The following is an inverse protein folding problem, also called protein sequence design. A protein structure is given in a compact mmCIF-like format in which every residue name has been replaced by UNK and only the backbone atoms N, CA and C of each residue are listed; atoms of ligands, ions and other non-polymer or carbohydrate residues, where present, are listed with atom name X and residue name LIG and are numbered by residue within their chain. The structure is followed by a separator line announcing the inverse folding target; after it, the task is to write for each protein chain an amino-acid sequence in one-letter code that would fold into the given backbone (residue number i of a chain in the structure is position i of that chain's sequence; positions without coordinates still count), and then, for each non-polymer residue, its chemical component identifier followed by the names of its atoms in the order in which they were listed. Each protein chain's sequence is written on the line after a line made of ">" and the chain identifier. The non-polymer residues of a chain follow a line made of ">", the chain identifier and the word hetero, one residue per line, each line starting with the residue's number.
data_IF_820120208186
#
_entry.id   IF_820120208186
#
_cell.length_a   1.000
_cell.length_b   1.000
_cell.length_c   1.000
_cell.angle_alpha   90.00
_cell.angle_beta   90.00
_cell.angle_gamma   90.00
#
_symmetry.space_group_name_H-M   'P 1'
#
loop_
_entity.id
_entity.type
_entity.pdbx_description
1 polymer ?
#
# COMPACT_ATOMS: atom_id res chain seq x y z
N UNK A 1 -30.40 5.19 11.56
CA UNK A 1 -30.27 5.66 12.69
C UNK A 1 -29.29 6.48 12.99
N UNK A 2 -28.19 7.76 12.36
CA UNK A 2 -26.98 7.33 12.88
C UNK A 2 -26.85 7.85 14.14
N UNK A 3 -26.19 6.66 15.17
CA UNK A 3 -25.14 7.37 16.35
C UNK A 3 -24.19 8.41 15.84
N UNK A 4 -23.82 9.57 15.67
CA UNK A 4 -22.80 10.11 15.86
C UNK A 4 -22.82 10.99 17.00
N UNK A 5 -21.62 10.56 17.86
CA UNK A 5 -21.67 11.71 18.88
C UNK A 5 -20.12 12.31 18.08
N UNK A 6 -20.30 13.15 17.76
CA UNK A 6 -19.34 14.23 16.68
C UNK A 6 -18.57 14.67 17.55
N UNK A 7 -17.43 14.73 18.64
CA UNK A 7 -17.03 15.61 19.34
C UNK A 7 -15.50 15.20 18.40
N UNK A 8 -13.88 16.18 18.51
CA UNK A 8 -12.93 15.38 18.19
C UNK A 8 -12.33 14.43 18.34
N UNK A 9 -11.71 13.76 17.42
CA UNK A 9 -11.13 12.12 17.63
C UNK A 9 -10.59 12.06 18.89
N UNK A 10 -11.16 11.46 20.46
CA UNK A 10 -10.64 11.30 21.11
C UNK A 10 -9.10 10.04 21.19
N UNK A 11 -8.88 9.59 20.43
CA UNK A 11 -7.54 8.68 20.14
C UNK A 11 -7.17 8.39 18.71
N UNK A 12 -5.70 8.00 18.11
CA UNK A 12 -5.60 8.10 16.70
C UNK A 12 -6.22 6.62 15.84
N UNK A 13 -6.66 5.97 17.31
CA UNK A 13 -7.92 4.71 15.89
C UNK A 13 -9.24 5.33 16.01
N UNK A 14 -9.56 6.54 16.56
CA UNK A 14 -11.37 7.11 16.22
C UNK A 14 -11.01 7.98 14.96
N UNK A 15 -9.66 8.82 14.72
CA UNK A 15 -9.18 9.34 13.78
C UNK A 15 -9.07 8.68 12.10
N UNK A 16 -8.31 7.39 12.57
CA UNK A 16 -8.54 6.98 11.15
C UNK A 16 -9.81 5.96 10.89
N UNK A 17 -10.80 5.81 11.70
CA UNK A 17 -12.05 5.19 11.13
C UNK A 17 -12.97 6.65 10.87
N UNK A 18 -13.06 7.58 11.02
CA UNK A 18 -13.70 9.02 10.66
C UNK A 18 -13.04 9.38 9.44
N UNK A 19 -11.76 9.19 9.60
CA UNK A 19 -11.36 9.40 8.01
C UNK A 19 -12.14 8.09 7.08
N UNK A 20 -11.56 6.76 7.37
CA UNK A 20 -12.25 5.78 6.57
C UNK A 20 -13.97 6.17 6.35
N UNK A 21 -14.94 5.96 7.40
CA UNK A 21 -16.13 6.42 7.48
C UNK A 21 -16.79 7.77 6.09
N UNK A 22 -15.44 9.11 6.26
CA UNK A 22 -15.59 9.71 5.21
C UNK A 22 -15.15 9.31 3.48
N UNK A 23 -14.25 8.54 3.49
CA UNK A 23 -14.16 8.19 2.43
C UNK A 23 -15.19 6.81 1.92
N UNK A 24 -15.79 6.25 2.94
CA UNK A 24 -16.59 5.18 2.25
C UNK A 24 -17.89 6.07 2.35
N UNK A 25 -18.74 6.66 2.93
CA UNK A 25 -19.41 7.42 2.27
C UNK A 25 -19.32 8.37 1.33
N UNK A 26 -18.52 8.71 0.63
CA UNK A 26 -17.58 9.48 -0.39
C UNK A 26 -17.64 9.11 -1.26
N UNK A 27 -16.92 7.56 -1.65
CA UNK A 27 -16.53 6.67 -2.79
C UNK A 27 -18.10 6.09 -3.43
N UNK A 28 -19.00 5.70 -2.20
CA UNK A 28 -20.28 4.72 -2.36
C UNK A 28 -21.43 5.58 -3.26
N UNK A 29 -21.18 6.82 -2.32
CA UNK A 29 -22.54 8.26 -2.88
C UNK A 29 -21.68 8.18 -4.60
N UNK A 30 -20.38 9.06 -4.75
CA UNK A 30 -19.92 9.43 -5.94
C UNK A 30 -20.12 8.70 -7.04
N UNK A 31 -19.64 7.20 -7.02
CA UNK A 31 -19.21 5.87 -7.77
C UNK A 31 -20.27 5.62 -7.83
N UNK A 32 -21.07 4.40 -7.10
CA UNK A 32 -22.10 4.25 -7.10
C UNK A 32 -24.05 4.34 -6.87
N UNK A 33 -23.86 5.57 -6.51
CA UNK A 33 -25.62 6.34 -6.13
C UNK A 33 -25.46 5.83 -5.05
N UNK A 34 -25.38 5.08 -4.26
CA UNK A 34 -25.67 4.75 -2.97
C UNK A 34 -25.04 4.78 -1.91
N UNK A 35 -26.32 5.47 -1.15
CA UNK A 35 -26.04 5.36 0.53
C UNK A 35 -26.09 4.59 1.11
N UNK A 36 -25.22 4.92 1.99
CA UNK A 36 -25.32 3.66 3.33
C UNK A 36 -26.31 3.78 3.93
N UNK A 37 -26.95 2.49 4.64
CA UNK A 37 -27.88 2.48 5.18
C UNK A 37 -27.73 2.69 7.14
N UNK A 38 -26.05 1.11 7.09
CA UNK A 38 -26.11 0.79 8.16
C UNK A 38 -24.38 1.17 7.66
N UNK A 39 -24.08 1.89 9.05
CA UNK A 39 -22.55 1.70 9.03
C UNK A 39 -22.22 1.65 10.42
N UNK A 40 -21.82 0.65 10.63
CA UNK A 40 -21.11 0.76 12.33
C UNK A 40 -19.48 1.26 12.34
N UNK A 41 -19.00 1.64 13.10
CA UNK A 41 -17.36 2.34 13.33
C UNK A 41 -17.53 1.57 14.67
N UNK A 42 -16.27 0.95 14.92
CA UNK A 42 -15.95 -0.04 15.98
C UNK A 42 -13.92 0.63 15.94
N UNK A 43 -14.02 1.29 16.71
CA UNK A 43 -12.54 1.51 17.34
C UNK A 43 -11.82 0.62 18.56
N UNK A 44 -10.45 0.41 17.77
CA UNK A 44 -9.69 -1.16 18.76
C UNK A 44 -8.49 0.52 19.65
N UNK A 45 -8.44 0.01 20.98
CA UNK A 45 -7.60 1.03 21.57
C UNK A 45 -7.18 0.10 22.39
N UNK A 46 -5.36 0.20 22.29
CA UNK A 46 -4.94 -0.42 23.97
C UNK A 46 -3.36 -0.53 22.82
N UNK A 47 -2.31 -0.47 24.26
CA UNK A 47 -0.94 -0.53 24.01
C UNK A 47 -0.52 -1.75 24.55
N UNK A 48 0.81 -2.25 24.22
CA UNK A 48 1.56 -3.37 24.52
C UNK A 48 2.17 -4.11 23.69
N UNK A 49 2.61 -5.42 23.95
CA UNK A 49 3.22 -6.12 23.18
C UNK A 49 2.37 -6.71 21.72
N UNK A 50 2.90 -7.03 21.14
CA UNK A 50 2.01 -7.74 19.73
C UNK A 50 1.41 -8.62 20.30
N UNK A 51 1.54 -9.55 20.68
CA UNK A 51 0.98 -10.98 21.58
C UNK A 51 -0.27 -10.31 22.79
N UNK A 52 -0.03 -9.73 23.41
CA UNK A 52 -0.70 -9.12 24.39
C UNK A 52 -1.96 -7.93 23.85
N UNK A 53 -1.51 -7.12 22.96
CA UNK A 53 -2.31 -6.33 22.01
C UNK A 53 -3.15 -7.41 21.14
N UNK A 54 -2.84 -8.04 20.05
CA UNK A 54 -3.90 -9.00 20.07
C UNK A 54 -4.88 -9.48 20.57
N UNK A 55 -4.76 -10.28 21.65
CA UNK A 55 -5.59 -10.39 22.34
C UNK A 55 -6.99 -9.44 23.10
N UNK A 56 -6.20 -8.06 23.64
CA UNK A 56 -6.84 -7.15 24.38
C UNK A 56 -8.00 -6.41 22.90
N UNK A 57 -7.41 -6.33 21.76
CA UNK A 57 -8.13 -5.90 20.73
C UNK A 57 -9.09 -6.80 20.56
N UNK A 58 -9.00 -8.00 20.08
CA UNK A 58 -9.69 -9.20 19.74
C UNK A 58 -10.79 -8.97 21.13
N UNK A 59 -10.64 -9.16 22.18
CA UNK A 59 -11.68 -9.35 23.09
C UNK A 59 -12.78 -8.23 22.73
N UNK A 60 -11.89 -6.95 22.60
CA UNK A 60 -13.20 -5.91 22.33
C UNK A 60 -14.47 -6.12 21.15
N UNK A 61 -13.51 -6.78 20.15
CA UNK A 61 -14.71 -7.49 19.62
C UNK A 61 -15.96 -8.10 19.79
N UNK A 62 -15.84 -8.86 20.89
CA UNK A 62 -17.03 -9.59 21.08
C UNK A 62 -18.07 -9.03 21.25
N UNK A 63 -18.24 -7.72 21.62
CA UNK A 63 -19.81 -6.79 21.26
C UNK A 63 -20.42 -6.33 20.24
N UNK A 64 -19.17 -6.73 18.99
CA UNK A 64 -19.64 -6.33 17.56
C UNK A 64 -19.81 -7.76 16.94
N UNK A 65 -19.59 -9.38 16.99
CA UNK A 65 -19.11 -10.30 16.43
C UNK A 65 -20.73 -10.80 15.30
N UNK A 66 -22.06 -10.53 16.20
CA UNK A 66 -22.82 -10.78 15.34
C UNK A 66 -22.79 -9.29 13.86
N UNK A 67 -22.90 -8.50 14.04
CA UNK A 67 -22.09 -6.91 13.27
C UNK A 67 -21.53 -7.36 12.44
N UNK A 68 -20.18 -7.67 12.39
CA UNK A 68 -19.21 -8.58 11.29
C UNK A 68 -19.72 -9.46 10.67
N UNK A 69 -20.28 -10.33 11.38
CA UNK A 69 -21.10 -11.58 10.63
C UNK A 69 -22.09 -11.16 9.64
N UNK A 70 -22.68 -10.31 9.89
CA UNK A 70 -24.28 -9.92 9.00
C UNK A 70 -23.45 -9.16 8.10
N UNK A 71 -22.25 -8.06 8.50
CA UNK A 71 -21.51 -7.00 7.14
C UNK A 71 -21.57 -7.56 6.18
N UNK A 72 -22.14 -6.69 5.08
CA UNK A 72 -21.59 -7.13 3.34
C UNK A 72 -20.02 -6.90 3.14
N UNK A 73 -19.81 -5.79 4.32
CA UNK A 73 -18.42 -5.32 3.85
C UNK A 73 -18.17 -5.05 5.27
N UNK A 74 -16.64 -5.73 5.38
CA UNK A 74 -15.76 -4.87 6.55
C UNK A 74 -14.64 -4.85 6.16
N UNK A 75 -14.22 -3.28 6.72
CA UNK A 75 -13.12 -2.70 6.47
C UNK A 75 -12.28 -2.66 7.45
N UNK A 76 -10.69 -3.05 7.69
CA UNK A 76 -10.27 -2.57 8.91
C UNK A 76 -8.62 -1.46 8.57
N UNK A 77 -8.50 -0.60 8.98
CA UNK A 77 -7.97 0.36 8.87
C UNK A 77 -6.47 0.67 10.63
N UNK A 78 -5.15 0.64 9.27
CA UNK A 78 -4.31 0.64 10.29
C UNK A 78 -3.17 0.95 10.36
N UNK A 79 -2.46 1.69 10.90
CA UNK A 79 -1.38 2.49 10.50
C UNK A 79 -0.01 1.85 11.66
N UNK A 80 1.36 1.63 11.26
CA UNK A 80 2.67 1.31 11.39
C UNK A 80 2.19 -0.22 12.24
N UNK A 81 2.50 0.14 13.86
CA UNK A 81 2.45 -1.17 14.55
C UNK A 81 0.98 -1.79 14.60
N UNK A 82 0.17 -1.21 14.44
CA UNK A 82 -1.44 -1.37 14.40
C UNK A 82 -1.49 -2.78 13.15
N UNK A 83 -1.13 -2.28 11.96
CA UNK A 83 -0.99 -3.16 11.09
C UNK A 83 -0.72 -4.42 11.27
N UNK A 84 0.33 -4.93 11.74
CA UNK A 84 0.85 -6.55 11.89
C UNK A 84 -0.08 -6.89 13.44
N UNK A 85 -0.79 -6.38 13.82
CA UNK A 85 -2.10 -6.68 15.19
C UNK A 85 -3.31 -6.84 14.49
N UNK A 86 -3.88 -5.83 13.92
CA UNK A 86 -5.13 -6.49 12.78
C UNK A 86 -4.91 -7.49 12.27
N UNK A 87 -3.92 -7.95 11.66
CA UNK A 87 -3.42 -8.95 10.81
C UNK A 87 -3.89 -9.76 11.30
N UNK A 88 -3.67 -10.79 12.88
CA UNK A 88 -3.48 -11.36 13.75
C UNK A 88 -5.08 -11.53 14.45
N UNK A 89 -5.47 -10.49 14.31
CA UNK A 89 -7.32 -10.31 14.52
C UNK A 89 -7.97 -11.07 13.20
N UNK A 90 -7.49 -10.48 11.91
CA UNK A 90 -8.45 -10.89 10.55
C UNK A 90 -8.08 -12.66 10.71
N UNK A 91 -6.84 -12.88 11.13
CA UNK A 91 -6.50 -14.24 11.14
C UNK A 91 -7.91 -14.87 11.72
N UNK A 92 -7.43 -14.66 13.05
CA UNK A 92 -8.92 -15.52 14.46
C UNK A 92 -10.08 -15.14 13.56
N UNK A 93 -10.50 -14.20 13.34
CA UNK A 93 -11.93 -14.03 12.89
C UNK A 93 -12.24 -14.61 11.44
N UNK A 94 -11.63 -14.98 10.62
CA UNK A 94 -11.68 -16.13 9.35
C UNK A 94 -11.45 -17.40 10.30
N UNK A 95 -10.26 -17.96 11.29
CA UNK A 95 -10.61 -19.31 11.52
C UNK A 95 -11.48 -19.51 12.49
N UNK A 96 -12.14 -18.40 12.95
CA UNK A 96 -13.44 -18.31 14.35
C UNK A 96 -14.86 -18.63 13.17
N UNK A 97 -14.62 -18.90 11.70
CA UNK A 97 -15.92 -18.51 10.79
C UNK A 97 -16.64 -17.07 11.52
N UNK A 98 -16.54 -16.22 11.94
CA UNK A 98 -17.20 -14.93 12.39
C UNK A 98 -16.92 -13.83 10.52
N UNK A 99 -15.86 -13.87 9.93
CA UNK A 99 -15.39 -13.37 8.82
C UNK A 99 -15.77 -14.42 7.65
N UNK A 100 -17.09 -14.77 6.88
CA UNK A 100 -17.32 -15.29 5.69
C UNK A 100 -16.45 -14.62 4.69
N UNK A 101 -14.87 -14.88 3.93
CA UNK A 101 -14.78 -14.48 2.83
C UNK A 101 -15.32 -14.46 1.33
N UNK A 102 -16.26 -15.61 1.54
CA UNK A 102 -16.96 -15.69 0.11
C UNK A 102 -17.84 -14.69 -0.06
N UNK A 103 -17.95 -14.25 1.22
CA UNK A 103 -19.51 -13.27 1.18
C UNK A 103 -18.79 -11.74 1.27
N UNK A 104 -17.90 -11.84 2.49
CA UNK A 104 -18.02 -10.71 2.76
C UNK A 104 -16.57 -10.53 2.22
N UNK A 105 -16.26 -8.87 1.83
CA UNK A 105 -14.97 -8.26 1.18
C UNK A 105 -13.74 -7.75 2.85
N UNK A 106 -12.86 -7.45 2.87
CA UNK A 106 -12.44 -7.77 4.06
C UNK A 106 -10.55 -7.05 3.39
N UNK A 107 -9.78 -6.05 4.17
CA UNK A 107 -8.70 -5.63 4.47
C UNK A 107 -7.98 -5.75 5.99
N UNK A 108 -6.80 -6.05 5.38
CA UNK A 108 -5.49 -6.29 6.26
C UNK A 108 -5.38 -7.05 7.99
N UNK A 109 -4.21 -8.14 7.86
CA UNK A 109 -3.05 -7.69 7.94
C UNK A 109 -2.22 -9.50 8.31
N UNK A 110 -2.89 -10.76 8.51
CA UNK A 110 -2.39 -12.15 9.02
C UNK A 110 -1.85 -12.68 7.45
N UNK A 111 -0.60 -12.38 6.63
CA UNK A 111 -0.70 -11.88 5.45
C UNK A 111 -1.12 -12.97 4.67
N UNK A 112 -0.63 -14.30 4.54
CA UNK A 112 -0.44 -14.99 3.46
C UNK A 112 -1.89 -15.80 3.90
N UNK A 113 -2.10 -16.02 4.54
CA UNK A 113 -3.42 -16.64 5.34
C UNK A 113 -5.00 -16.02 4.39
N UNK A 114 -4.81 -14.95 5.45
CA UNK A 114 -5.54 -13.76 4.75
C UNK A 114 -6.03 -13.45 3.16
N UNK A 115 -4.79 -13.58 2.58
CA UNK A 115 -4.59 -13.48 1.32
C UNK A 115 -5.13 -14.83 0.34
N UNK A 116 -4.87 -15.90 0.89
CA UNK A 116 -5.73 -17.29 0.58
C UNK A 116 -6.62 -17.60 0.42
N UNK A 117 -7.47 -16.86 1.31
CA UNK A 117 -8.71 -16.31 1.73
C UNK A 117 -9.44 -15.27 0.87
N UNK A 118 -9.03 -14.82 0.04
CA UNK A 118 -9.59 -13.76 -0.50
C UNK A 118 -9.36 -12.18 -0.32
N UNK A 119 -9.05 -12.22 0.70
CA UNK A 119 -9.19 -10.85 1.54
C UNK A 119 -7.71 -10.08 0.79
N UNK A 120 -8.20 -8.81 0.09
CA UNK A 120 -7.68 -8.19 -0.49
C UNK A 120 -7.20 -6.79 0.46
N UNK A 121 -5.86 -6.50 -0.07
CA UNK A 121 -5.20 -5.59 0.54
C UNK A 121 -4.57 -3.85 0.01
N UNK A 122 -4.84 -2.87 0.35
CA UNK A 122 -4.19 -1.70 0.14
C UNK A 122 -3.13 -1.56 0.59
N UNK A 123 -1.62 -0.94 0.11
CA UNK A 123 -0.93 -0.58 0.52
C UNK A 123 0.09 0.47 0.66
N UNK A 124 -0.47 1.52 0.89
CA UNK A 124 -0.04 3.31 0.77
C UNK A 124 1.53 3.71 1.34
N UNK A 125 2.08 3.88 0.66
CA UNK A 125 3.71 4.10 1.69
C UNK A 125 3.50 5.55 1.16
N UNK A 126 4.54 6.59 2.03
CA UNK A 126 4.45 8.21 2.13
C UNK A 126 5.52 8.21 1.00
N UNK A 127 5.35 9.19 0.31
CA UNK A 127 7.14 10.19 0.11
C UNK A 127 7.82 10.42 1.22
N UNK A 128 9.22 10.23 1.17
CA UNK A 128 10.15 10.37 2.02
C UNK A 128 9.63 10.74 3.73
N UNK A 129 9.04 9.12 3.62
CA UNK A 129 8.85 8.81 5.11
C UNK A 129 9.78 8.57 5.53
N UNK A 130 10.29 9.34 7.05
CA UNK A 130 11.31 9.36 7.98
C UNK A 130 11.36 8.08 8.72
N UNK A 131 10.41 7.15 8.88
CA UNK A 131 10.17 6.74 10.13
C UNK A 131 9.82 5.01 9.35
N UNK A 132 9.20 4.88 8.33
CA UNK A 132 9.16 3.53 7.65
C UNK A 132 9.78 3.94 5.96
N UNK A 133 10.44 2.59 6.11
CA UNK A 133 11.07 2.73 4.53
C UNK A 133 9.74 2.29 3.22
N UNK A 134 9.89 2.92 2.32
CA UNK A 134 8.67 2.42 1.30
C UNK A 134 8.60 1.28 0.71
N UNK A 135 9.87 0.14 0.86
CA UNK A 135 9.37 -1.18 0.50
C UNK A 135 8.90 -2.25 1.55
N UNK A 136 8.69 -0.97 2.57
CA UNK A 136 8.18 -1.87 3.90
C UNK A 136 6.65 -1.68 4.39
N UNK A 137 6.85 -0.43 3.84
CA UNK A 137 5.02 0.60 3.87
C UNK A 137 4.34 -0.03 2.89
N UNK A 138 4.73 -0.16 1.39
CA UNK A 138 4.48 -0.94 0.30
C UNK A 138 4.25 -2.14 -0.16
N UNK A 139 4.63 -3.35 1.03
CA UNK A 139 4.63 -4.81 1.05
C UNK A 139 5.44 -5.16 -0.20
N UNK A 140 6.18 -4.94 -0.43
CA UNK A 140 7.26 -5.45 -1.54
C UNK A 140 7.67 -6.82 -1.12
N UNK A 141 8.25 -7.11 -0.18
CA UNK A 141 7.93 -8.99 0.41
C UNK A 141 7.15 -10.16 -0.33
N UNK A 142 5.88 -9.29 -0.53
CA UNK A 142 4.86 -10.01 -0.84
C UNK A 142 4.45 -10.04 -2.42
N UNK A 143 4.30 -10.97 -3.02
CA UNK A 143 3.97 -11.43 -4.27
C UNK A 143 2.57 -11.86 -4.34
N UNK A 144 1.24 -11.09 -4.28
CA UNK A 144 -0.09 -11.74 -4.39
C UNK A 144 -1.04 -10.68 -5.57
N UNK A 145 -2.11 -11.47 -6.37
CA UNK A 145 -3.13 -10.51 -7.03
C UNK A 145 -3.39 -10.03 -5.85
N UNK A 146 -4.07 -10.12 -4.51
CA UNK A 146 -4.97 -9.13 -4.00
C UNK A 146 -4.49 -8.02 -3.18
N UNK A 147 -3.06 -8.06 -3.40
CA UNK A 147 -2.07 -6.82 -2.70
C UNK A 147 -1.96 -5.83 -4.01
N UNK A 148 -2.45 -4.44 -3.52
CA UNK A 148 -2.83 -3.52 -4.53
C UNK A 148 -1.31 -2.40 -3.44
N UNK A 149 -0.37 -1.75 -4.15
CA UNK A 149 0.36 -0.95 -3.93
C UNK A 149 0.06 0.62 -4.04
N UNK A 150 0.56 1.64 -3.27
CA UNK A 150 0.21 3.16 -3.68
C UNK A 150 1.60 3.57 -3.28
N UNK A 151 1.87 4.87 -3.89
CA UNK A 151 2.75 6.39 -2.97
C UNK A 151 1.89 7.42 -3.08
N UNK A 152 1.96 7.74 -1.83
CA UNK A 152 0.91 9.32 -2.10
C UNK A 152 2.42 10.30 -1.51
N UNK A 153 2.21 11.15 -2.22
CA UNK A 153 3.32 12.40 -2.18
C UNK A 153 2.43 13.34 -2.15
N UNK A 154 2.42 14.50 -0.58
CA UNK A 154 2.26 15.03 -0.13
C UNK A 154 2.39 16.47 -1.55
N UNK A 155 1.57 17.41 -1.84
CA UNK A 155 0.94 17.95 -2.61
C UNK A 155 2.12 19.43 -2.43
N UNK A 156 2.87 19.57 -1.78
CA UNK A 156 3.92 20.53 -1.58
C UNK A 156 5.24 20.31 -2.04
N UNK A 157 5.53 18.61 -2.34
CA UNK A 157 6.60 17.56 -2.47
C UNK A 157 6.62 16.99 -3.65
N UNK A 158 5.71 17.60 -4.51
CA UNK A 158 5.07 16.66 -5.67
C UNK A 158 5.96 17.81 -6.43
N UNK A 159 7.18 17.43 -7.18
CA UNK A 159 7.42 17.34 -8.56
C UNK A 159 7.11 16.36 -9.74
N UNK A 160 6.77 16.86 -10.24
CA UNK A 160 6.58 15.72 -11.47
C UNK A 160 8.12 15.45 -12.42
N UNK A 161 9.00 14.75 -11.56
CA UNK A 161 10.38 14.14 -12.28
C UNK A 161 10.71 13.02 -12.21
N UNK A 162 11.49 12.60 -12.88
CA UNK A 162 11.91 11.36 -13.27
C UNK A 162 11.49 10.01 -11.82
N UNK A 163 12.49 10.68 -10.46
CA UNK A 163 12.35 9.81 -9.38
C UNK A 163 10.87 9.75 -8.95
N UNK A 164 9.68 10.23 -9.12
CA UNK A 164 8.76 9.88 -8.57
C UNK A 164 8.06 9.19 -9.87
N UNK A 165 8.31 8.93 -10.83
CA UNK A 165 7.12 8.64 -12.43
C UNK A 165 8.26 6.89 -11.78
N UNK A 166 9.76 7.07 -11.80
CA UNK A 166 10.38 5.28 -11.30
C UNK A 166 9.92 5.10 -10.76
N UNK A 167 9.32 5.49 -9.26
CA UNK A 167 8.85 4.84 -8.19
C UNK A 167 6.97 4.27 -8.75
N UNK A 168 7.00 5.04 -9.05
CA UNK A 168 5.48 4.92 -9.45
C UNK A 168 5.16 3.47 -10.32
N UNK A 169 6.47 3.90 -11.59
CA UNK A 169 6.51 2.83 -12.69
C UNK A 169 6.73 1.09 -11.71
N UNK A 170 7.94 1.34 -10.99
CA UNK A 170 8.29 -0.01 -9.97
C UNK A 170 6.76 -0.73 -9.04
N UNK A 171 5.81 -0.03 -8.39
CA UNK A 171 4.71 -0.14 -7.93
C UNK A 171 3.54 -1.15 -8.97
N UNK A 172 3.48 0.33 -10.25
CA UNK A 172 2.87 -0.42 -11.09
C UNK A 172 2.94 -1.91 -11.95
N UNK A 173 4.37 -1.95 -12.02
CA UNK A 173 5.12 -3.29 -12.48
C UNK A 173 4.60 -4.28 -11.47
N UNK A 174 4.37 -4.57 -9.87
CA UNK A 174 4.21 -4.96 -9.05
C UNK A 174 2.68 -5.12 -9.11
N UNK A 175 2.08 -4.12 -9.12
CA UNK A 175 -0.03 -4.27 -9.33
C UNK A 175 -0.38 -4.69 -10.55
N UNK A 176 0.62 -5.05 -11.85
CA UNK A 176 0.46 -5.77 -12.49
C UNK A 176 0.71 -7.84 -12.69
N UNK A 177 1.27 -7.75 -11.50
CA UNK A 177 2.24 -8.98 -11.41
C UNK A 177 3.27 -9.38 -11.60
N UNK A 178 4.01 -8.39 -12.09
CA UNK A 178 5.57 -8.31 -12.74
C UNK A 178 6.13 -7.93 -11.77
N UNK A 179 7.63 -8.64 -11.66
CA UNK A 179 8.66 -7.90 -10.77
C UNK A 179 9.45 -6.70 -11.34
N UNK A 180 9.89 -6.04 -10.64
CA UNK A 180 10.06 -4.76 -10.00
C UNK A 180 12.12 -5.49 -10.09
N UNK A 181 12.68 -6.30 -10.44
CA UNK A 181 13.66 -6.86 -9.90
C UNK A 181 14.35 -6.47 -8.80
N UNK A 182 13.50 -5.98 -7.73
CA UNK A 182 13.99 -5.38 -6.52
C UNK A 182 13.90 -3.67 -6.63
N UNK A 183 13.62 -3.14 -7.80
CA UNK A 183 13.95 -1.43 -7.81
C UNK A 183 13.32 -0.88 -6.51
N UNK A 184 12.22 -1.14 -6.26
CA UNK A 184 11.53 -0.38 -4.61
C UNK A 184 12.13 -0.34 -3.69
N UNK A 185 12.93 -1.77 -3.71
CA UNK A 185 13.76 -2.16 -2.36
C UNK A 185 14.99 -1.28 -2.36
N UNK A 186 15.45 -0.97 -3.92
CA UNK A 186 17.23 -0.49 -4.16
C UNK A 186 16.39 1.12 -3.67
N UNK A 187 15.68 1.81 -4.44
CA UNK A 187 15.28 3.01 -4.51
C UNK A 187 14.93 3.76 -3.09
N UNK A 188 14.29 2.86 -1.43
CA UNK A 188 13.75 2.61 -0.65
C UNK A 188 14.72 3.50 -0.02
N UNK A 189 15.41 2.87 0.14
CA UNK A 189 17.08 3.61 1.08
C UNK A 189 17.49 5.15 0.70
N UNK A 190 17.14 5.41 -0.20
CA UNK A 190 17.23 6.54 -1.25
C UNK A 190 16.52 7.20 -0.66
N UNK A 191 14.80 7.17 -0.75
CA UNK A 191 14.01 7.86 -0.67
C UNK A 191 13.92 7.66 1.25
N UNK A 192 14.62 7.11 2.03
CA UNK A 192 14.42 7.56 3.22
C UNK A 192 15.36 8.13 3.97
N UNK A 193 14.70 9.61 4.08
CA UNK A 193 15.07 10.53 5.03
C UNK A 193 14.98 11.89 3.94
N UNK A 194 15.28 12.78 4.53
CA UNK A 194 15.39 14.10 4.30
C UNK A 194 16.37 15.09 3.06
N UNK A 195 16.05 14.20 1.66
CA UNK A 195 16.84 14.48 0.77
C UNK A 195 16.71 15.93 0.00
N UNK A 196 15.71 16.38 0.25
CA UNK A 196 15.82 17.96 0.10
C UNK A 196 15.63 18.92 1.19
N UNK A 197 16.26 18.91 2.03
CA UNK A 197 16.55 19.49 3.31
C UNK A 197 15.01 19.85 4.18
N UNK A 198 14.10 19.76 3.75
CA UNK A 198 12.84 20.83 3.88
C UNK A 198 12.08 19.50 4.82
N UNK A 199 12.09 19.69 5.98
CA UNK A 199 10.91 18.15 6.81
C UNK A 199 9.84 18.17 6.48
N UNK A 200 9.54 16.66 5.95
CA UNK A 200 8.41 16.24 5.15
C UNK A 200 7.31 15.71 6.26
N UNK A 201 6.40 16.41 6.18
CA UNK A 201 5.46 15.76 7.11
C UNK A 201 4.39 14.74 6.81
N UNK A 202 5.31 14.20 5.77
CA UNK A 202 4.65 13.19 4.80
C UNK A 202 3.81 11.75 5.87
N UNK A 203 5.00 11.86 6.45
CA UNK A 203 4.46 10.37 7.10
C UNK A 203 3.47 10.91 8.25
N UNK A 204 3.11 11.59 8.58
CA UNK A 204 1.68 12.14 9.17
C UNK A 204 0.53 12.54 8.25
N UNK A 205 1.15 13.58 7.43
CA UNK A 205 0.06 13.59 5.92
C UNK A 205 -0.40 12.80 5.52
N UNK A 206 0.05 11.95 5.39
CA UNK A 206 -0.61 10.18 4.41
C UNK A 206 -2.05 10.10 4.95
N UNK A 207 -2.69 10.58 6.85
CA UNK A 207 -3.00 9.81 7.21
C UNK A 207 -4.29 10.60 7.08
N UNK A 208 -4.27 12.14 6.36
CA UNK A 208 -4.78 12.94 6.60
C UNK A 208 -5.83 13.52 5.38
N UNK A 209 -5.03 12.66 4.04
CA UNK A 209 -5.41 12.51 3.02
C UNK A 209 -6.22 11.51 2.55
N UNK A 210 -7.98 12.11 2.35
CA UNK A 210 -8.41 11.26 1.74
C UNK A 210 -8.48 10.60 0.73
N UNK A 211 -7.69 10.64 -0.57
CA UNK A 211 -7.48 9.77 -1.63
C UNK A 211 -6.76 8.84 -1.39
N UNK A 212 -6.23 8.98 -0.37
CA UNK A 212 -5.88 7.63 -0.03
C UNK A 212 -6.40 6.66 0.71
N UNK A 213 -7.39 6.69 1.22
CA UNK A 213 -8.81 5.80 1.52
C UNK A 213 -9.67 5.82 0.24
N UNK A 214 -9.72 6.56 -0.29
CA UNK A 214 -10.26 6.21 -1.71
C UNK A 214 -9.66 5.45 -2.53
N UNK A 215 -8.48 5.37 -2.72
CA UNK A 215 -8.07 4.42 -3.99
C UNK A 215 -8.43 3.05 -3.46
N UNK A 216 -7.84 3.36 -2.30
CA UNK A 216 -7.82 1.78 -1.41
C UNK A 216 -9.61 1.47 -1.34
N UNK A 217 -10.32 2.11 -1.41
CA UNK A 217 -11.70 1.48 -1.48
C UNK A 217 -11.88 0.86 -2.62
N UNK A 218 -11.51 1.88 -3.87
CA UNK A 218 -11.64 1.64 -4.92
C UNK A 218 -10.88 0.50 -5.68
N UNK A 219 -9.93 -0.06 -5.19
CA UNK A 219 -9.23 -1.21 -5.11
C UNK A 219 -9.87 -2.40 -4.31
N UNK A 220 -10.38 -2.37 -3.36
CA UNK A 220 -11.48 -3.47 -2.28
C UNK A 220 -12.80 -3.66 -3.23
N UNK A 221 -13.28 -2.53 -3.81
CA UNK A 221 -14.54 -2.35 -4.33
C UNK A 221 -14.56 -3.37 -6.08
N UNK A 222 -13.30 -2.92 -6.70
CA UNK A 222 -12.93 -3.57 -7.91
C UNK A 222 -12.82 -4.89 -8.51
N UNK A 223 -13.45 -5.04 -9.67
CA UNK A 223 -14.34 -5.84 -10.54
C UNK A 223 -12.64 -7.32 -10.03
N UNK A 224 -13.24 -7.98 -9.58
CA UNK A 224 -11.79 -9.11 -9.90
C UNK A 224 -11.33 -9.33 -11.32
N UNK A 225 -10.69 -9.27 -11.75
CA UNK A 225 -10.28 -10.24 -12.49
C UNK A 225 -9.42 -11.49 -11.86
N UNK A 226 -10.02 -11.99 -11.64
CA UNK A 226 -9.45 -13.48 -11.46
C UNK A 226 -8.22 -13.67 -12.42
N UNK A 227 -7.52 -13.50 -11.93
CA UNK A 227 -5.76 -13.73 -12.51
C UNK A 227 -5.86 -15.24 -12.55
N UNK A 228 -6.62 -15.92 -13.82
CA UNK A 228 -6.62 -17.17 -14.19
C UNK A 228 -5.07 -17.66 -14.56
N UNK A 229 -3.99 -17.03 -13.55
CA UNK A 229 -3.04 -17.64 -14.32
C UNK A 229 -2.62 -19.16 -12.74
N UNK A 230 -2.77 -19.58 -13.49
CA UNK A 230 -1.60 -20.51 -12.50
C UNK A 230 -0.81 -20.38 -11.30
N UNK A 231 -1.24 -20.47 -10.01
CA UNK A 231 -0.33 -20.03 -8.75
C UNK A 231 0.82 -20.90 -8.93
N UNK A 232 1.83 -19.87 -9.39
CA UNK A 232 3.20 -20.58 -8.78
C UNK A 232 3.27 -19.47 -7.33
N UNK A 233 3.31 -20.25 -6.43
CA UNK A 233 3.63 -19.42 -5.43
C UNK A 233 4.52 -19.40 -5.16
N UNK A 234 5.68 -18.48 -5.60
CA UNK A 234 6.83 -18.08 -4.84
C UNK A 234 6.60 -16.63 -3.40
N UNK A 235 6.40 -17.63 -2.69
CA UNK A 235 6.23 -16.50 -1.48
C UNK A 235 7.93 -17.04 -1.00
N UNK A 236 8.88 -16.40 -1.99
CA UNK A 236 10.28 -16.16 -2.35
C UNK A 236 10.74 -15.61 -0.41
N UNK A 237 10.92 -16.34 0.63
CA UNK A 237 11.04 -15.35 1.42
C UNK A 237 11.91 -14.17 1.55
N UNK A 238 11.49 -13.05 1.80
CA UNK A 238 11.56 -12.07 1.58
C UNK A 238 12.60 -11.52 2.19
N UNK A 239 13.77 -11.33 2.02
CA UNK A 239 14.86 -10.65 3.09
C UNK A 239 14.92 -9.46 2.27
N UNK A 240 14.82 -8.39 3.47
CA UNK A 240 14.99 -6.91 3.20
C UNK A 240 16.89 -7.45 3.32
N UNK A 241 17.14 -6.54 2.24
CA UNK A 241 18.82 -6.48 2.44
C UNK A 241 19.48 -5.56 3.34
N UNK A 242 20.45 -6.16 4.11
CA UNK A 242 21.12 -5.47 5.23
C UNK A 242 21.88 -4.37 4.86
N UNK A 243 22.05 -3.94 3.32
CA UNK A 243 22.62 -3.30 2.79
C UNK A 243 22.16 -3.26 1.47
N UNK A 244 22.31 -1.98 0.65
CA UNK A 244 22.16 -1.69 -0.77
C UNK A 244 23.28 -2.26 -1.68
N UNK A 245 23.29 -2.64 -2.51
CA UNK A 245 24.53 -2.81 -3.47
C UNK A 245 24.29 -2.03 -4.66
N UNK A 246 25.21 -1.08 -4.93
CA UNK A 246 25.18 0.02 -5.43
C UNK A 246 25.36 -0.75 -7.61
N UNK A 247 25.95 -1.52 -7.42
CA UNK A 247 25.64 -2.24 -8.72
C UNK A 247 24.72 -3.15 -9.11
N UNK A 248 23.59 -2.99 -8.34
CA UNK A 248 22.40 -3.56 -8.56
C UNK A 248 21.53 -3.09 -9.20
N UNK A 249 21.07 -1.58 -9.37
CA UNK A 249 20.46 -0.54 -9.41
C UNK A 249 20.86 -0.82 -11.69
N UNK A 250 21.91 -0.53 -11.84
CA UNK A 250 22.23 -0.70 -13.86
C UNK A 250 21.98 -1.85 -13.71
N UNK A 251 21.99 -3.06 -13.11
CA UNK A 251 21.48 -4.51 -13.66
C UNK A 251 19.87 -4.66 -13.52
N UNK A 252 19.11 -3.76 -12.53
CA UNK A 252 18.15 -3.70 -12.17
C UNK A 252 17.36 -2.86 -13.90
N UNK A 253 18.07 -1.88 -14.33
CA UNK A 253 17.45 -1.37 -15.25
C UNK A 253 17.83 -1.25 -16.59
N UNK A 254 19.15 -2.87 -16.82
CA UNK A 254 19.22 -3.52 -17.90
C UNK A 254 18.12 -4.53 -18.34
N UNK A 255 17.45 -4.84 -16.63
CA UNK A 255 16.29 -5.95 -16.63
C UNK A 255 15.12 -5.17 -17.44
N UNK A 256 14.50 -4.40 -16.64
CA UNK A 256 13.47 -3.42 -16.77
C UNK A 256 13.33 -2.77 -18.39
N UNK A 257 14.69 -2.96 -19.16
CA UNK A 257 14.73 -2.14 -20.77
C UNK A 257 14.29 -3.47 -21.22
N UNK A 258 14.74 -4.54 -20.87
CA UNK A 258 14.98 -5.78 -21.90
C UNK A 258 13.67 -6.64 -21.73
N UNK A 259 12.62 -6.18 -20.30
CA UNK A 259 12.26 -6.91 -20.50
C UNK A 259 10.74 -7.63 -21.45
N UNK A 260 10.80 -8.12 -21.88
CA UNK A 260 9.11 -8.37 -22.55
C UNK A 260 8.49 -8.48 -22.33
N UNK A 261 7.88 -8.91 -21.12
CA UNK A 261 6.49 -8.72 -20.82
C UNK A 261 6.19 -6.89 -20.13
N UNK A 262 6.91 -6.08 -20.15
CA UNK A 262 7.16 -4.93 -20.14
C UNK A 262 6.48 -4.08 -21.44
N UNK A 263 7.59 -4.26 -22.42
CA UNK A 263 7.45 -4.11 -23.93
C UNK A 263 5.92 -4.33 -25.08
N UNK A 264 5.39 -5.68 -24.39
CA UNK A 264 4.34 -6.23 -24.72
C UNK A 264 2.93 -5.34 -24.20
N UNK A 265 3.11 -5.10 -22.88
CA UNK A 265 2.38 -4.06 -22.32
C UNK A 265 2.42 -2.69 -22.81
N UNK A 266 1.44 -2.26 -23.77
CA UNK A 266 1.22 -0.79 -24.21
C UNK A 266 0.94 0.37 -23.49
N UNK A 267 0.85 0.17 -22.34
CA UNK A 267 1.05 0.98 -20.77
C UNK A 267 2.34 1.08 -20.27
N UNK A 268 2.76 0.08 -19.88
CA UNK A 268 4.42 0.00 -19.54
C UNK A 268 5.16 0.42 -20.54
N UNK A 269 5.43 0.13 -21.88
CA UNK A 269 6.16 0.46 -22.64
C UNK A 269 6.18 2.06 -23.19
N UNK A 270 4.86 2.62 -23.07
CA UNK A 270 4.94 4.39 -23.02
C UNK A 270 5.76 4.29 -21.79
N UNK A 271 5.31 4.31 -20.50
CA UNK A 271 5.74 4.97 -19.69
C UNK A 271 7.37 4.40 -19.33
N UNK A 272 7.97 3.84 -19.88
CA UNK A 272 9.43 3.09 -19.67
C UNK A 272 9.82 4.41 -21.02
N UNK A 273 9.26 4.71 -21.52
CA UNK A 273 10.06 5.62 -22.81
C UNK A 273 9.82 7.10 -22.06
N UNK A 274 8.88 7.44 -21.46
CA UNK A 274 8.53 8.78 -20.78
C UNK A 274 9.18 9.10 -19.78
N UNK A 275 10.11 7.68 -18.85
CA UNK A 275 11.26 7.68 -17.99
C UNK A 275 12.84 8.01 -18.49
N UNK A 276 12.72 7.66 -19.37
CA UNK A 276 14.01 7.88 -20.08
C UNK A 276 13.94 8.99 -20.94
N UNK A 277 12.84 10.15 -20.87
CA UNK A 277 12.74 11.24 -21.21
C UNK A 277 13.31 12.20 -20.36
N UNK A 278 12.18 12.10 -19.53
CA UNK A 278 12.72 12.76 -18.24
C UNK A 278 14.06 12.69 -17.22
N UNK A 279 14.37 11.10 -17.62
CA UNK A 279 15.85 10.89 -16.87
C UNK A 279 17.17 11.73 -18.20
N UNK A 280 16.60 12.00 -19.14
CA UNK A 280 17.53 12.61 -19.49
C UNK A 280 17.75 13.93 -19.43
N UNK A 281 16.52 14.63 -19.14
CA UNK A 281 16.24 16.53 -18.43
C UNK A 281 16.66 15.90 -16.77
N UNK A 282 16.41 15.17 -16.16
CA UNK A 282 16.46 15.48 -14.41
C UNK A 282 17.83 15.63 -14.32
N UNK A 283 17.73 16.88 -13.15
CA UNK A 283 19.15 17.16 -12.80
C UNK A 283 19.04 16.82 -11.42
N UNK A 284 19.67 16.24 -11.08
CA UNK A 284 19.82 15.44 -8.97
C UNK A 284 20.04 16.90 -8.67
N UNK A 285 19.65 16.70 -7.08
CA UNK A 285 20.48 17.80 -6.06
C UNK A 285 21.97 16.66 -5.87
N UNK A 286 22.63 17.49 -4.93
CA UNK A 286 24.18 16.97 -4.98
C UNK A 286 23.92 15.28 -4.39
N UNK A 287 22.70 15.04 -3.08
CA UNK A 287 22.50 13.89 -2.72
C UNK A 287 22.01 12.46 -3.63
N UNK A 288 21.75 13.56 -4.56
CA UNK A 288 20.97 12.40 -5.87
C UNK A 288 21.89 11.96 -7.11
N UNK A 289 23.37 12.76 -6.93
CA UNK A 289 24.53 12.28 -7.82
C UNK A 289 24.81 10.85 -8.24
N UNK A 290 24.73 10.14 -7.39
CA UNK A 290 25.35 9.06 -7.13
C UNK A 290 24.50 8.44 -7.60
N UNK A 291 23.22 8.06 -7.19
CA UNK A 291 22.03 7.96 -7.54
C UNK A 291 21.81 8.00 -9.27
N UNK A 292 21.92 8.71 -9.78
CA UNK A 292 21.88 9.13 -11.48
C UNK A 292 23.10 8.53 -11.95
N UNK A 293 24.11 8.46 -11.39
CA UNK A 293 25.00 7.52 -12.02
C UNK A 293 24.90 6.34 -12.46
N UNK A 294 24.24 5.58 -11.25
CA UNK A 294 23.77 4.38 -11.24
C UNK A 294 22.70 3.85 -12.41
N UNK A 295 21.70 4.79 -12.56
CA UNK A 295 20.71 4.65 -13.77
C UNK A 295 21.09 5.31 -15.18
N UNK A 296 22.49 5.75 -15.09
CA UNK A 296 22.76 5.75 -16.58
C UNK A 296 22.34 4.97 -17.85
N UNK A 297 22.05 3.55 -16.94
CA UNK A 297 21.98 2.81 -18.29
C UNK A 297 20.38 2.96 -19.41
N UNK A 298 19.68 4.21 -18.71
CA UNK A 298 18.43 4.69 -19.20
C UNK A 298 18.87 5.11 -20.54
N UNK A 299 20.25 5.73 -20.83
CA UNK A 299 20.54 6.75 -22.00
C UNK A 299 20.78 5.54 -22.72
N UNK A 300 20.89 4.12 -22.59
CA UNK A 300 21.64 3.19 -23.97
C UNK A 300 20.59 3.04 -25.22
N UNK A 301 20.15 3.15 -25.87
CA UNK A 301 19.63 3.37 -27.02
C UNK A 301 19.21 1.59 -27.26
N UNK A 302 17.66 1.46 -27.07
CA UNK A 302 17.12 0.29 -26.99
C UNK A 302 17.21 -0.24 -28.65
#
# INVERSE_FOLDING_TARGET
>A
MFNRIVGEPVGTSDYFIDKMQQATIKYFRERNGIQIEDLSLISLNGEGKIEDRVDLLYSQLNNYMDKIQEADLVLFVAHSQGTPVTALIIERLIENNIINTKKQRTGMMALEYILSNGVRISAVGSWYDQVVPLYSATLQGINHPNVFRALYIHAQDYQPDFLSHLVVFGLKLRNKGLTDYGLITQLSDYLAGNIYGFGTQGHSAIYEELDTYYVSLSWIMGQNKLWDLQQEEIASKFKAPYKTNPFNLPWIIAKLTSDENIKKDQELSNDLKELQELFKIWIPNSQLKELKYSLEMFKAKL
#
